data_IF_704396311052
#
_entry.id   IF_704396311052
#
_cell.length_a   1.000
_cell.length_b   1.000
_cell.length_c   1.000
_cell.angle_alpha   90.00
_cell.angle_beta   90.00
_cell.angle_gamma   90.00
#
_symmetry.space_group_name_H-M   'P 1'
#
loop_
_entity.id
_entity.type
_entity.pdbx_description
1 polymer ?
#
# COMPACT_ATOMS: atom_id res chain seq x y z
N UNK A 1 -9.05 5.49 13.43
CA UNK A 1 -7.84 5.61 12.84
C UNK A 1 -7.79 5.37 11.64
N UNK A 2 -6.41 5.93 10.72
CA UNK A 2 -6.69 5.99 9.23
C UNK A 2 -4.98 5.36 9.16
N UNK A 3 -4.71 4.21 8.28
CA UNK A 3 -2.95 4.27 8.13
C UNK A 3 -3.43 4.33 6.66
N UNK A 4 -2.20 4.32 5.89
CA UNK A 4 -1.44 3.88 4.95
C UNK A 4 -0.72 2.68 4.68
N UNK A 5 -1.23 1.57 3.54
CA UNK A 5 -1.25 -0.03 3.52
C UNK A 5 -0.56 -0.03 1.54
N UNK A 6 0.20 -1.05 1.85
CA UNK A 6 0.17 -1.76 0.39
C UNK A 6 -0.85 -3.41 0.19
N UNK A 7 -1.25 -3.59 0.00
CA UNK A 7 -2.06 -4.82 -0.16
C UNK A 7 -2.39 -5.46 -1.49
N UNK A 8 -2.20 -6.55 -1.69
CA UNK A 8 -2.48 -7.82 -3.09
C UNK A 8 -3.76 -7.34 -2.88
N UNK A 9 -3.98 -7.91 -4.15
CA UNK A 9 -5.60 -7.22 -5.32
C UNK A 9 -5.74 -8.33 -5.42
N UNK A 10 -6.90 -8.79 -5.37
CA UNK A 10 -8.03 -10.28 -5.76
C UNK A 10 -7.80 -9.99 -7.69
N UNK A 11 -7.97 -11.03 -7.76
CA UNK A 11 -7.97 -10.98 -9.49
C UNK A 11 -9.11 -10.21 -10.46
N UNK A 12 -10.46 -9.82 -9.11
CA UNK A 12 -11.47 -8.68 -9.58
C UNK A 12 -11.12 -7.16 -9.26
N UNK A 13 -9.62 -7.01 -9.01
CA UNK A 13 -9.28 -5.73 -8.36
C UNK A 13 -9.65 -5.23 -7.70
N UNK A 14 -10.53 -5.97 -6.43
CA UNK A 14 -10.19 -5.40 -4.88
C UNK A 14 -8.92 -5.84 -3.89
N UNK A 15 -8.94 -5.05 -2.88
CA UNK A 15 -7.87 -5.40 -1.98
C UNK A 15 -8.18 -7.02 -1.71
N UNK A 16 -7.06 -7.68 -1.41
CA UNK A 16 -7.13 -9.18 -0.93
C UNK A 16 -6.97 -9.20 0.83
N UNK A 17 -8.23 -8.91 1.17
CA UNK A 17 -8.18 -8.67 2.60
C UNK A 17 -8.98 -10.24 3.69
N UNK A 18 -8.68 -11.16 2.63
CA UNK A 18 -9.72 -12.56 3.40
C UNK A 18 -10.92 -12.01 3.43
N UNK A 19 -12.23 -12.97 3.54
CA UNK A 19 -13.73 -12.88 3.41
C UNK A 19 -13.88 -11.88 4.97
N UNK A 20 -13.12 -13.19 6.10
CA UNK A 20 -13.55 -12.73 7.30
C UNK A 20 -13.29 -11.50 7.82
N UNK A 21 -12.01 -10.68 6.98
CA UNK A 21 -11.95 -9.47 7.64
C UNK A 21 -12.43 -8.22 7.16
N UNK A 22 -12.58 -8.62 5.74
CA UNK A 22 -13.36 -8.15 4.96
C UNK A 22 -15.29 -7.99 5.16
N UNK A 23 -15.67 -9.17 5.73
CA UNK A 23 -16.80 -9.12 5.94
C UNK A 23 -17.10 -8.37 7.56
N UNK A 24 -15.82 -7.92 8.18
CA UNK A 24 -15.94 -7.00 9.52
C UNK A 24 -15.89 -6.18 9.44
N UNK A 25 -14.96 -5.58 8.54
CA UNK A 25 -14.70 -3.90 8.40
C UNK A 25 -15.37 -3.36 7.47
N UNK A 26 -15.96 -1.95 7.83
CA UNK A 26 -16.39 -1.15 6.67
C UNK A 26 -15.14 -0.36 6.04
N UNK A 27 -14.24 -1.04 5.47
CA UNK A 27 -12.91 -0.32 4.99
C UNK A 27 -13.70 0.91 3.83
N UNK A 28 -13.84 1.53 4.15
CA UNK A 28 -13.78 2.71 3.12
C UNK A 28 -12.59 3.05 2.40
N UNK A 29 -11.59 2.00 1.58
CA UNK A 29 -10.64 2.18 1.58
C UNK A 29 -10.50 3.30 -0.07
N UNK A 30 -9.54 4.27 -0.36
CA UNK A 30 -9.60 4.66 -1.39
C UNK A 30 -8.01 4.19 -2.12
N UNK A 31 -8.37 3.97 -3.37
CA UNK A 31 -6.88 3.16 -3.80
C UNK A 31 -6.55 4.72 -4.43
N UNK A 32 -5.22 4.23 -4.10
CA UNK A 32 -4.35 5.41 -4.48
C UNK A 32 -3.58 4.94 -5.50
N UNK A 33 -3.04 4.07 -5.27
CA UNK A 33 -2.68 3.36 -7.23
C UNK A 33 -3.04 2.12 -7.48
N UNK A 34 -2.82 1.66 -8.60
CA UNK A 34 -2.62 -0.11 -8.57
C UNK A 34 -1.98 -0.32 -9.65
N UNK A 35 -1.48 -1.72 -9.80
CA UNK A 35 -0.50 -2.75 -10.82
C UNK A 35 1.20 -1.81 -10.85
N UNK A 36 1.77 -2.40 -9.46
CA UNK A 36 3.20 -2.75 -9.55
C UNK A 36 2.74 -4.26 -9.94
N UNK A 37 3.94 -4.88 -10.95
CA UNK A 37 3.75 -6.23 -11.14
C UNK A 37 2.79 -6.94 -9.90
N UNK A 38 2.13 -7.92 -10.33
CA UNK A 38 1.38 -9.05 -9.91
C UNK A 38 0.30 -8.61 -8.81
N UNK A 39 -0.84 -7.76 -9.56
CA UNK A 39 -1.74 -7.36 -8.36
C UNK A 39 -1.64 -6.68 -7.14
N UNK A 40 -1.27 -5.19 -7.18
CA UNK A 40 -0.48 -4.51 -5.51
C UNK A 40 -1.23 -3.33 -5.85
N UNK A 41 -1.65 -2.69 -5.02
CA UNK A 41 -2.66 -1.34 -4.74
C UNK A 41 -1.89 -0.40 -3.70
N UNK A 42 -1.92 0.72 -3.39
CA UNK A 42 -1.76 1.55 -2.37
C UNK A 42 -2.88 1.73 -1.72
N UNK A 43 -3.09 2.03 -0.57
CA UNK A 43 -4.62 1.89 0.46
C UNK A 43 -4.29 3.28 0.86
N UNK A 44 -5.99 3.87 1.35
CA UNK A 44 -5.78 4.61 2.52
C UNK A 44 -7.04 3.96 3.43
N UNK A 45 -6.78 3.28 4.59
CA UNK A 45 -7.28 2.49 5.64
C UNK A 45 -8.00 3.53 6.67
N UNK A 46 -9.42 3.09 6.86
CA UNK A 46 -9.98 3.61 7.74
C UNK A 46 -10.41 2.12 8.95
N UNK A 47 -10.56 2.44 10.29
CA UNK A 47 -10.98 1.47 10.71
C UNK A 47 -10.46 1.65 12.80
N UNK A 48 -10.85 1.19 13.50
CA UNK A 48 -10.65 0.70 15.14
C UNK A 48 -9.50 0.81 15.18
N UNK A 49 -8.27 0.96 15.94
CA UNK A 49 -6.88 0.49 16.27
C UNK A 49 -6.73 -1.28 16.61
N UNK A 50 -8.00 -2.08 16.87
CA UNK A 50 -8.20 -3.63 16.62
C UNK A 50 -8.16 -3.76 15.60
N UNK A 51 -9.23 -3.47 14.67
CA UNK A 51 -9.11 -3.45 13.10
C UNK A 51 -7.56 -3.74 12.29
N UNK A 52 -7.59 -2.23 12.85
CA UNK A 52 -6.24 -1.74 11.65
C UNK A 52 -4.88 -2.87 12.05
N UNK A 53 -5.50 -3.31 13.39
CA UNK A 53 -3.93 -4.31 14.01
C UNK A 53 -3.80 -5.70 13.25
N UNK A 54 -4.97 -6.23 12.97
CA UNK A 54 -5.46 -7.53 12.46
C UNK A 54 -5.12 -7.16 11.28
N UNK A 55 -5.70 -6.33 10.46
CA UNK A 55 -5.23 -6.16 9.29
C UNK A 55 -3.89 -5.99 8.63
N UNK A 56 -2.90 -5.68 9.57
CA UNK A 56 -1.63 -5.60 9.49
C UNK A 56 -0.75 -7.01 9.82
N UNK A 57 -1.67 -7.27 10.41
CA UNK A 57 -1.09 -9.00 10.42
C UNK A 57 -1.16 -9.99 9.45
N UNK A 58 -2.24 -10.03 8.77
CA UNK A 58 -2.46 -10.23 7.17
C UNK A 58 -0.81 -10.49 6.68
N UNK A 59 -0.77 -11.51 5.66
CA UNK A 59 0.47 -11.52 5.35
C UNK A 59 0.63 -10.95 3.74
N UNK A 60 -0.31 -10.68 2.72
CA UNK A 60 -0.30 -9.96 1.99
C UNK A 60 -0.51 -8.44 2.42
N UNK A 61 -0.46 -7.75 3.77
CA UNK A 61 -0.95 -6.10 3.88
C UNK A 61 0.61 -5.69 4.16
N UNK A 62 1.23 -4.65 4.01
CA UNK A 62 2.46 -3.76 4.54
C UNK A 62 1.53 -2.58 4.26
N UNK A 63 1.58 -2.66 6.38
CA UNK A 63 0.84 -0.99 6.73
C UNK A 63 2.39 -0.20 6.38
N UNK A 64 1.96 1.03 6.04
CA UNK A 64 3.10 2.12 6.53
C UNK A 64 3.56 3.44 7.45
N UNK A 65 2.30 3.74 7.77
CA UNK A 65 2.24 4.61 9.14
C UNK A 65 0.65 5.10 8.80
N UNK A 66 0.40 5.23 10.16
CA UNK A 66 -0.99 6.53 10.56
C UNK A 66 -1.06 7.95 9.23
N UNK A 67 -1.83 8.54 9.19
CA UNK A 67 -1.83 9.77 8.57
C UNK A 67 -1.39 10.59 9.92
N UNK A 68 -1.12 10.96 11.23
CA UNK A 68 -0.76 11.76 11.66
C UNK A 68 0.80 11.53 11.66
N UNK A 69 1.22 10.41 11.61
CA UNK A 69 2.79 10.12 11.68
C UNK A 69 3.74 10.84 10.22
N UNK A 70 3.12 11.44 8.95
CA UNK A 70 3.58 11.31 7.83
C UNK A 70 4.95 12.32 7.82
N UNK A 71 5.12 13.19 8.76
CA UNK A 71 6.20 14.18 8.66
C UNK A 71 7.53 13.52 9.25
N UNK A 72 7.21 12.42 10.43
CA UNK A 72 7.81 11.74 11.03
C UNK A 72 8.95 10.96 10.22
N UNK A 73 10.12 10.51 10.45
CA UNK A 73 11.35 9.77 9.92
C UNK A 73 10.63 8.12 9.59
N UNK A 74 10.57 7.87 9.01
CA UNK A 74 10.08 5.95 8.67
C UNK A 74 10.70 5.42 10.02
N UNK A 75 10.15 4.41 10.72
CA UNK A 75 10.76 3.72 11.87
C UNK A 75 11.32 2.39 10.98
N UNK A 76 12.46 2.08 11.54
CA UNK A 76 13.30 1.14 10.79
C UNK A 76 12.76 0.03 10.67
N UNK A 77 12.06 -0.66 11.61
CA UNK A 77 10.95 -1.83 11.45
C UNK A 77 10.11 -2.18 9.91
N UNK A 78 9.46 -0.72 9.90
CA UNK A 78 8.97 -0.41 8.84
C UNK A 78 9.28 -0.27 6.87
N UNK A 79 10.65 0.75 7.58
CA UNK A 79 11.13 0.72 6.45
C UNK A 79 11.98 -0.72 5.80
N UNK A 80 12.46 -1.73 6.92
CA UNK A 80 13.19 -2.96 6.26
C UNK A 80 11.89 -3.78 5.90
N UNK A 81 11.13 -3.69 6.58
CA UNK A 81 9.56 -4.60 5.59
C UNK A 81 9.56 -4.26 4.61
N UNK A 82 9.32 -3.00 4.32
CA UNK A 82 8.88 -2.16 3.11
C UNK A 82 10.35 -2.73 1.88
N UNK A 83 11.59 -2.12 2.05
CA UNK A 83 12.63 -2.93 1.21
C UNK A 83 13.33 -4.27 1.45
N UNK A 84 12.44 -4.89 1.68
CA UNK A 84 12.10 -6.51 1.96
C UNK A 84 10.91 -5.96 0.38
N UNK A 85 9.60 -6.24 0.71
CA UNK A 85 8.98 -6.36 -0.40
C UNK A 85 9.07 -5.70 -2.01
N UNK A 86 9.93 -4.37 -1.46
CA UNK A 86 10.31 -3.81 -2.98
C UNK A 86 11.81 -4.42 -3.42
N UNK A 87 12.41 -5.06 -2.98
CA UNK A 87 13.99 -5.52 -3.26
C UNK A 87 13.37 -6.98 -4.26
N UNK A 88 12.29 -7.89 -3.77
CA UNK A 88 11.56 -8.82 -4.05
C UNK A 88 11.00 -8.23 -5.76
N UNK A 89 10.34 -7.07 -5.75
CA UNK A 89 10.28 -6.42 -6.90
C UNK A 89 11.19 -5.92 -8.26
N UNK A 90 12.71 -5.56 -7.45
CA UNK A 90 13.62 -5.00 -8.56
C UNK A 90 13.30 -3.55 -8.12
N UNK A 91 12.77 -3.05 -6.90
CA UNK A 91 12.82 -1.63 -7.16
C UNK A 91 13.82 -1.18 -6.00
N UNK A 92 13.86 -0.01 -5.70
CA UNK A 92 15.26 0.42 -5.56
C UNK A 92 14.55 0.82 -4.10
N UNK A 93 15.76 0.69 -3.04
CA UNK A 93 15.54 1.30 -1.57
C UNK A 93 15.13 2.55 -0.92
N UNK A 94 14.31 2.25 -0.16
CA UNK A 94 13.85 4.11 0.75
C UNK A 94 14.94 3.86 1.99
N UNK A 95 15.61 5.13 1.89
CA UNK A 95 16.43 5.53 2.45
C UNK A 95 16.35 6.02 3.92
N UNK A 96 17.33 5.91 4.72
CA UNK A 96 16.94 5.95 6.24
C UNK A 96 16.40 7.55 6.64
N UNK A 97 16.68 8.83 6.11
CA UNK A 97 15.93 9.97 6.35
C UNK A 97 14.79 10.49 6.17
N UNK A 98 14.14 9.46 5.02
CA UNK A 98 12.94 9.71 4.21
C UNK A 98 12.19 9.79 5.33
N UNK A 99 11.11 10.42 5.12
CA UNK A 99 9.19 10.36 6.24
C UNK A 99 8.48 9.64 5.52
N UNK A 100 7.78 9.30 6.39
CA UNK A 100 6.74 8.33 5.83
C UNK A 100 5.60 9.39 4.71
N UNK A 101 5.85 10.47 4.57
CA UNK A 101 4.95 11.01 3.34
C UNK A 101 6.00 11.23 1.74
N UNK A 102 6.98 11.21 2.34
CA UNK A 102 8.15 10.69 1.18
C UNK A 102 8.26 9.56 0.15
N UNK A 103 8.56 8.61 1.64
CA UNK A 103 7.77 7.11 1.14
C UNK A 103 6.65 6.95 0.22
N UNK A 104 5.63 7.36 0.96
CA UNK A 104 4.06 7.31 0.71
C UNK A 104 4.41 7.52 -0.96
N UNK A 105 4.08 9.03 -1.08
CA UNK A 105 4.71 9.15 -2.35
C UNK A 105 5.63 8.61 -3.33
N UNK A 106 6.79 8.56 -3.20
CA UNK A 106 7.56 7.37 -3.86
C UNK A 106 7.49 6.00 -4.19
N UNK A 107 6.36 5.57 -2.94
CA UNK A 107 5.48 3.92 -3.27
C UNK A 107 4.07 4.36 -4.39
N UNK A 108 3.65 5.24 -3.82
CA UNK A 108 2.47 5.96 -5.41
C UNK A 108 3.03 5.87 -6.37
N UNK A 109 4.45 7.06 -6.93
CA UNK A 109 4.69 7.36 -8.21
C UNK A 109 5.43 5.73 -8.16
N UNK A 110 6.16 4.95 -7.74
CA UNK A 110 6.40 3.70 -8.74
C UNK A 110 4.99 2.56 -8.97
N UNK A 111 3.99 2.55 -8.18
CA UNK A 111 3.10 1.91 -8.22
C UNK A 111 2.02 2.33 -9.60
N UNK A 112 2.23 4.09 -9.83
CA UNK A 112 1.40 4.39 -10.75
C UNK A 112 2.13 4.59 -12.53
N UNK A 113 4.11 4.47 -12.22
CA UNK A 113 4.66 5.02 -12.84
C UNK A 113 4.57 3.97 -14.23
N UNK A 114 3.89 2.85 -14.01
CA UNK A 114 3.34 1.58 -15.29
C UNK A 114 2.52 2.48 -15.88
N UNK A 115 2.56 3.05 -16.65
CA UNK A 115 1.34 3.49 -17.86
C UNK A 115 1.35 2.27 -18.26
N UNK A 116 0.58 1.74 -18.49
CA UNK A 116 -0.01 0.03 -19.71
C UNK A 116 0.02 1.07 -20.64
N UNK A 117 0.95 1.59 -21.65
CA UNK A 117 0.26 1.61 -22.78
C UNK A 117 -0.28 1.36 -24.01
N UNK A 118 -0.15 -0.58 -23.81
CA UNK A 118 -1.30 -1.05 -23.99
C UNK A 118 -3.04 -0.91 -23.67
N UNK A 119 -3.61 -0.01 -22.65
CA UNK A 119 -4.49 0.15 -22.68
C UNK A 119 -4.92 1.65 -22.84
N UNK A 120 -4.05 2.19 -23.55
CA UNK A 120 -4.21 3.37 -24.10
C UNK A 120 -4.96 3.44 -25.27
N UNK A 121 -6.44 3.14 -24.98
CA UNK A 121 -7.49 3.18 -26.15
C UNK A 121 -7.60 4.97 -26.57
N UNK A 122 -7.06 5.40 -27.61
CA UNK A 122 -7.39 6.82 -28.16
C UNK A 122 -8.74 6.76 -28.45
N UNK A 123 -9.62 7.53 -28.77
CA UNK A 123 -10.88 7.42 -29.01
C UNK A 123 -11.13 8.15 -30.24
N UNK A 124 -10.60 8.11 -31.33
CA UNK A 124 -10.77 9.15 -32.43
C UNK A 124 -12.53 9.91 -32.84
#
# INVERSE_FOLDING_TARGET
>A
MRYFAIIQMTPAGAPDLADAVAAALPHKGFVLAAHIGQQWGCYLLSGTSAELTAINALPHVYAICNITDLDNVIASTVRTRLNTWLSARGQPAIPASWTYRQVIETVYKRINSRMDLDRLYIFD
#
